data_IF_041504337699
#
_entry.id   IF_041504337699
#
_cell.length_a   1.000
_cell.length_b   1.000
_cell.length_c   1.000
_cell.angle_alpha   90.00
_cell.angle_beta   90.00
_cell.angle_gamma   90.00
#
_symmetry.space_group_name_H-M   'P 1'
#
loop_
_entity.id
_entity.type
_entity.pdbx_description
1 polymer ?
#
# COMPACT_ATOMS: atom_id res chain seq x y z
N UNK A 1 11.04 -7.57 61.43
CA UNK A 1 10.59 -7.39 60.35
C UNK A 1 9.72 -8.88 58.97
N UNK A 2 8.47 -9.73 59.76
CA UNK A 2 8.25 -10.58 59.12
C UNK A 2 8.10 -10.96 57.43
N UNK A 3 8.78 -12.08 57.72
CA UNK A 3 9.02 -13.16 56.10
C UNK A 3 7.53 -12.58 54.92
N UNK A 4 6.68 -12.41 55.44
CA UNK A 4 5.39 -12.30 54.55
C UNK A 4 5.31 -10.78 54.84
N UNK A 5 5.73 -10.02 55.18
CA UNK A 5 6.28 -8.61 54.92
C UNK A 5 7.07 -8.03 53.94
N UNK A 6 7.90 -9.25 53.66
CA UNK A 6 9.11 -8.54 52.55
C UNK A 6 8.54 -9.48 51.53
N UNK A 7 7.88 -10.40 51.39
CA UNK A 7 7.07 -11.55 50.10
C UNK A 7 5.96 -9.86 50.00
N UNK A 8 5.24 -9.59 50.70
CA UNK A 8 4.22 -8.24 50.02
C UNK A 8 4.99 -7.31 49.25
N UNK A 9 5.75 -6.80 50.15
CA UNK A 9 6.76 -5.99 49.38
C UNK A 9 7.20 -6.21 47.98
N UNK A 10 7.96 -7.35 47.78
CA UNK A 10 8.24 -7.39 46.62
C UNK A 10 7.20 -7.79 45.50
N UNK A 11 6.01 -7.82 45.86
CA UNK A 11 5.12 -8.38 44.84
C UNK A 11 4.16 -7.45 44.73
N UNK A 12 3.92 -6.31 45.51
CA UNK A 12 3.89 -4.98 45.20
C UNK A 12 4.69 -3.89 44.10
N UNK A 13 5.85 -4.14 44.35
CA UNK A 13 6.64 -3.57 43.42
C UNK A 13 7.22 -4.29 42.23
N UNK A 14 6.66 -5.18 42.03
CA UNK A 14 6.74 -6.49 40.71
C UNK A 14 5.28 -5.95 39.77
N UNK A 15 4.74 -5.96 40.26
CA UNK A 15 3.24 -5.13 39.90
C UNK A 15 3.03 -3.95 39.12
N UNK A 16 4.26 -3.08 40.35
CA UNK A 16 4.30 -1.69 39.07
C UNK A 16 4.92 -1.35 37.98
N UNK A 17 6.02 -1.76 38.28
CA UNK A 17 7.23 -1.99 37.13
C UNK A 17 6.54 -2.51 35.84
N UNK A 18 5.34 -3.97 35.83
CA UNK A 18 4.94 -4.52 34.98
C UNK A 18 4.17 -3.51 34.02
N UNK A 19 3.38 -2.62 34.69
CA UNK A 19 2.48 -1.45 34.33
C UNK A 19 2.85 -0.61 33.26
N UNK A 20 4.54 0.05 32.94
CA UNK A 20 5.27 1.14 32.08
C UNK A 20 5.73 0.21 31.07
N UNK A 21 4.98 -0.64 30.76
CA UNK A 21 5.82 -1.43 29.29
C UNK A 21 4.26 -1.46 28.56
N UNK A 22 3.25 -0.55 28.66
CA UNK A 22 1.76 -0.46 27.77
C UNK A 22 2.65 1.03 26.68
N UNK A 23 3.49 0.71 25.82
CA UNK A 23 3.91 2.23 25.10
C UNK A 23 2.57 1.75 23.75
N UNK A 24 1.36 2.06 24.37
CA UNK A 24 0.46 2.82 23.21
C UNK A 24 0.64 3.07 22.17
N UNK A 25 1.41 2.15 21.30
CA UNK A 25 2.33 2.43 19.26
C UNK A 25 0.92 2.69 19.07
N UNK A 26 -0.10 3.21 19.05
CA UNK A 26 -1.29 3.71 17.63
C UNK A 26 -0.43 4.01 17.00
N UNK A 27 0.15 2.86 16.11
CA UNK A 27 0.50 2.51 14.66
C UNK A 27 -0.68 3.20 13.34
N UNK A 28 -0.95 4.61 13.26
CA UNK A 28 -1.55 5.10 12.71
C UNK A 28 -1.05 4.55 11.06
N UNK A 29 -1.63 3.66 10.41
CA UNK A 29 -1.64 2.88 9.02
C UNK A 29 -2.13 3.36 8.48
N UNK A 30 -1.16 4.66 8.44
CA UNK A 30 -1.51 5.71 6.80
C UNK A 30 -1.76 5.13 5.44
N UNK A 31 -2.65 4.76 4.89
CA UNK A 31 -2.45 3.69 3.67
C UNK A 31 -1.67 5.24 2.53
N UNK A 32 -0.84 4.58 2.40
CA UNK A 32 0.06 5.49 1.65
C UNK A 32 -0.63 4.90 -0.20
N UNK A 33 -1.30 6.09 -0.75
CA UNK A 33 -1.76 5.97 -2.33
C UNK A 33 -0.31 6.09 -3.04
N UNK A 34 -0.62 5.77 -3.88
CA UNK A 34 0.46 6.69 -5.20
C UNK A 34 -0.28 7.50 -6.12
N UNK A 35 0.52 8.87 -6.33
CA UNK A 35 -0.26 9.84 -7.39
C UNK A 35 -1.49 9.69 -7.55
N UNK A 36 -2.33 10.48 -7.24
CA UNK A 36 -3.97 10.02 -8.53
C UNK A 36 -3.64 9.88 -9.61
N UNK A 37 -2.71 10.66 -10.98
CA UNK A 37 -2.11 10.76 -12.17
C UNK A 37 -1.96 9.18 -12.53
N UNK A 38 -1.92 8.29 -11.71
CA UNK A 38 -1.14 6.70 -12.19
C UNK A 38 -2.73 5.93 -11.94
N UNK A 39 -3.51 6.49 -11.01
CA UNK A 39 -4.94 5.93 -10.71
C UNK A 39 -5.79 5.95 -11.67
N UNK A 40 -5.64 6.52 -12.88
CA UNK A 40 -6.72 6.92 -13.48
C UNK A 40 -7.06 5.40 -14.58
N UNK A 41 -8.17 5.03 -14.48
CA UNK A 41 -8.54 3.83 -15.50
C UNK A 41 -7.74 3.86 -16.84
N UNK A 42 -7.17 3.04 -17.06
CA UNK A 42 -6.31 2.45 -18.76
C UNK A 42 -7.65 2.80 -19.57
N UNK A 43 -7.51 3.49 -20.98
CA UNK A 43 -8.59 3.55 -21.57
C UNK A 43 -8.78 2.83 -22.69
N UNK A 44 -9.68 1.47 -23.02
CA UNK A 44 -9.51 0.27 -23.91
C UNK A 44 -11.11 0.77 -24.75
N UNK A 45 -10.20 1.52 -26.25
CA UNK A 45 -11.73 1.75 -26.66
C UNK A 45 -11.80 0.25 -27.50
N UNK A 46 -13.41 0.26 -27.77
CA UNK A 46 -13.57 -0.96 -28.43
C UNK A 46 -13.60 -0.56 -30.32
N UNK A 47 -13.29 -1.84 -30.33
CA UNK A 47 -13.25 -1.89 -32.24
C UNK A 47 -14.59 -1.85 -32.88
N UNK A 48 -14.90 -0.80 -33.45
CA UNK A 48 -16.24 -0.59 -33.93
C UNK A 48 -16.19 -0.33 -35.97
N UNK A 49 -14.65 -1.16 -36.25
CA UNK A 49 -15.17 -1.05 -38.19
C UNK A 49 -15.55 -2.15 -38.72
N UNK A 50 -15.53 -2.04 -39.95
CA UNK A 50 -15.88 -2.83 -40.80
C UNK A 50 -14.77 -3.54 -41.97
N UNK A 51 -13.81 -2.81 -41.90
CA UNK A 51 -13.04 -2.92 -42.83
C UNK A 51 -11.31 -3.24 -42.75
N UNK A 52 -10.51 -3.56 -42.93
CA UNK A 52 -9.39 -3.84 -42.67
C UNK A 52 -8.64 -2.74 -42.75
N UNK A 53 -8.94 -1.71 -43.27
CA UNK A 53 -8.37 -0.34 -42.59
C UNK A 53 -8.81 0.56 -41.65
N UNK A 54 -9.78 0.10 -41.38
CA UNK A 54 -10.68 0.29 -39.78
C UNK A 54 -9.50 -0.37 -38.78
N UNK A 55 -9.07 -2.04 -39.08
CA UNK A 55 -8.53 -2.71 -38.15
C UNK A 55 -7.00 -2.04 -37.57
N UNK A 56 -6.18 -1.37 -39.21
CA UNK A 56 -5.08 -0.67 -38.78
C UNK A 56 -5.38 0.63 -38.19
N UNK A 57 -5.81 1.18 -38.21
CA UNK A 57 -6.52 2.55 -37.06
C UNK A 57 -6.83 2.29 -35.81
N UNK A 58 -7.44 1.71 -35.91
CA UNK A 58 -7.64 0.82 -34.66
C UNK A 58 -6.76 -0.06 -33.53
N UNK A 59 -6.01 -0.43 -34.23
CA UNK A 59 -4.63 -0.88 -33.40
C UNK A 59 -3.51 0.16 -33.12
N UNK A 60 -3.53 1.06 -33.94
CA UNK A 60 -2.65 2.44 -33.70
C UNK A 60 -2.95 3.37 -32.98
N UNK A 61 -4.55 3.59 -32.41
CA UNK A 61 -5.25 3.78 -30.92
C UNK A 61 -4.97 3.21 -29.86
N UNK A 62 -5.33 2.06 -29.97
CA UNK A 62 -5.29 0.59 -28.50
C UNK A 62 -3.55 0.73 -28.83
N UNK A 63 -2.71 0.58 -29.40
CA UNK A 63 -1.34 1.03 -29.18
C UNK A 63 -0.90 2.03 -28.39
N UNK A 64 -0.92 2.87 -28.52
CA UNK A 64 -1.31 4.52 -27.72
C UNK A 64 -1.90 4.39 -26.37
N UNK A 65 -2.93 3.69 -26.78
CA UNK A 65 -3.98 4.07 -25.13
C UNK A 65 -2.75 2.81 -24.40
N UNK A 66 -2.07 1.50 -24.77
CA UNK A 66 -1.54 1.04 -24.12
C UNK A 66 -0.19 1.27 -23.24
N UNK A 67 0.28 1.91 -24.31
CA UNK A 67 1.64 2.66 -24.11
C UNK A 67 1.66 3.52 -22.94
N UNK A 68 0.53 4.72 -23.16
CA UNK A 68 -0.19 5.42 -21.58
C UNK A 68 -0.02 4.40 -20.47
N UNK A 69 -1.09 3.87 -20.59
CA UNK A 69 -1.38 2.74 -19.42
C UNK A 69 0.19 1.94 -19.13
N UNK A 70 0.98 1.42 -19.93
CA UNK A 70 2.16 0.77 -19.51
C UNK A 70 3.27 1.60 -18.33
N UNK A 71 2.97 3.22 -19.47
CA UNK A 71 3.50 3.88 -18.37
C UNK A 71 3.06 4.83 -16.86
N UNK A 72 1.82 4.39 -16.61
CA UNK A 72 1.35 4.36 -15.78
C UNK A 72 1.49 3.57 -14.41
N UNK A 73 1.43 2.29 -14.76
CA UNK A 73 1.91 1.13 -14.25
C UNK A 73 3.26 1.08 -13.44
N UNK A 74 4.48 1.40 -14.73
CA UNK A 74 5.54 1.91 -14.42
C UNK A 74 5.86 2.93 -13.35
N UNK A 75 5.32 3.94 -13.58
CA UNK A 75 4.63 5.18 -12.58
C UNK A 75 4.59 4.07 -11.20
N UNK A 76 3.85 3.34 -10.67
CA UNK A 76 3.06 3.04 -9.66
C UNK A 76 4.36 1.68 -9.39
N UNK A 77 5.01 1.25 -9.93
CA UNK A 77 5.53 0.13 -9.81
C UNK A 77 7.35 0.86 -9.17
N UNK A 78 7.11 1.71 -9.64
CA UNK A 78 8.73 2.91 -9.00
C UNK A 78 7.95 3.55 -8.10
N UNK A 79 7.31 4.11 -7.48
CA UNK A 79 6.22 4.78 -6.41
C UNK A 79 6.45 3.90 -5.25
N UNK A 80 5.85 2.52 -5.38
CA UNK A 80 6.34 1.39 -4.38
C UNK A 80 7.03 1.06 -4.12
N UNK A 81 8.69 1.55 -5.02
CA UNK A 81 9.95 0.77 -4.39
C UNK A 81 10.52 1.53 -4.03
N UNK A 82 10.31 3.10 -4.50
CA UNK A 82 10.26 4.27 -3.73
C UNK A 82 10.23 4.23 -2.25
N UNK A 83 8.75 3.76 -1.94
CA UNK A 83 7.78 3.55 -0.74
C UNK A 83 8.10 2.11 0.32
N UNK A 84 8.64 1.64 -0.29
CA UNK A 84 8.59 0.88 0.43
C UNK A 84 7.73 0.02 0.75
N UNK A 85 6.52 0.20 0.11
CA UNK A 85 5.44 -0.94 0.05
C UNK A 85 5.00 -1.74 -0.24
N UNK A 86 5.16 -3.12 0.61
CA UNK A 86 5.30 -4.15 0.69
C UNK A 86 4.32 -5.24 -0.66
N UNK A 87 5.05 -5.90 -1.52
CA UNK A 87 4.24 -6.12 -2.79
C UNK A 87 3.02 -7.24 -2.09
N UNK A 88 2.14 -7.11 -1.92
CA UNK A 88 1.28 -8.54 -1.44
C UNK A 88 1.56 -9.28 -2.64
N UNK A 89 1.55 -10.28 -2.54
CA UNK A 89 1.03 -11.37 -3.89
C UNK A 89 -0.16 -11.59 -3.73
#
# INVERSE_FOLDING_TARGET
MSLKTINALTLLCLTTLLSSCASKVTTKTAYLYPPQAYLTPCTKTAFTGATYGDVVEHLIKVTSERDICASQIDNIREWQNKNQVPIKP
#
